data_IF_175564950804
#
_entry.id   IF_175564950804
#
_cell.length_a   1.000
_cell.length_b   1.000
_cell.length_c   1.000
_cell.angle_alpha   90.00
_cell.angle_beta   90.00
_cell.angle_gamma   90.00
#
_symmetry.space_group_name_H-M   'P 1'
#
loop_
_entity.id
_entity.type
_entity.pdbx_description
1 polymer ?
#
# COMPACT_ATOMS: atom_id res chain seq x y z
N UNK A 1 7.01 6.05 -14.99
CA UNK A 1 6.80 4.73 -14.06
C UNK A 1 6.08 4.80 -12.76
N UNK A 2 6.95 5.45 -12.13
CA UNK A 2 6.82 5.98 -11.08
C UNK A 2 5.69 6.25 -10.27
N UNK A 3 5.19 7.49 -10.85
CA UNK A 3 4.07 8.12 -10.29
C UNK A 3 2.90 6.45 -10.68
N UNK A 4 2.79 6.07 -11.56
CA UNK A 4 1.68 4.87 -11.54
C UNK A 4 2.14 3.93 -10.50
N UNK A 5 3.56 3.57 -10.00
CA UNK A 5 3.51 2.82 -8.79
C UNK A 5 2.69 3.70 -7.33
N UNK A 6 2.98 5.02 -7.55
CA UNK A 6 2.30 5.83 -6.34
C UNK A 6 0.77 5.68 -6.73
N UNK A 7 0.15 5.76 -8.16
CA UNK A 7 -1.00 5.76 -7.63
C UNK A 7 -1.48 4.61 -7.41
N UNK A 8 -1.42 2.96 -7.72
CA UNK A 8 -1.11 1.67 -7.36
C UNK A 8 -1.02 1.49 -5.64
N UNK A 9 -0.44 1.99 -5.22
CA UNK A 9 -0.18 2.35 -3.65
C UNK A 9 -1.57 2.95 -3.36
N UNK A 10 -2.09 3.91 -3.88
CA UNK A 10 -3.55 4.74 -3.88
C UNK A 10 -4.51 3.75 -3.73
N UNK A 11 -4.50 2.65 -4.40
CA UNK A 11 -5.41 1.65 -4.45
C UNK A 11 -5.90 1.06 -3.24
N UNK A 12 -5.33 0.76 -2.33
CA UNK A 12 -5.80 0.57 -1.15
C UNK A 12 -6.79 1.34 0.01
N UNK A 13 -6.85 2.52 -0.39
CA UNK A 13 -7.86 3.52 0.11
C UNK A 13 -9.56 3.18 -0.78
N UNK A 14 -9.47 2.97 -2.14
CA UNK A 14 -10.96 2.34 -3.20
C UNK A 14 -10.87 1.21 -2.89
N UNK A 15 -10.43 0.47 -2.71
CA UNK A 15 -10.72 -1.21 -2.55
C UNK A 15 -12.01 -1.05 -1.27
N UNK A 16 -12.96 -1.61 -1.79
CA UNK A 16 -14.33 -1.59 -0.49
C UNK A 16 -14.66 -2.75 -0.26
N UNK A 17 -13.56 -3.90 -0.86
CA UNK A 17 -13.81 -5.38 -0.33
C UNK A 17 -12.89 -5.49 0.08
N UNK A 18 -13.05 -5.96 1.83
CA UNK A 18 -11.87 -6.45 2.78
C UNK A 18 -11.38 -7.74 2.82
N UNK A 19 -11.70 -8.46 1.65
CA UNK A 19 -11.31 -10.04 1.10
C UNK A 19 -10.13 -9.90 0.66
N UNK A 20 -10.27 -9.07 -0.38
CA UNK A 20 -9.32 -8.54 -1.64
C UNK A 20 -8.24 -7.84 -1.19
N UNK A 21 -8.75 -6.82 0.13
CA UNK A 21 -7.26 -5.95 0.68
C UNK A 21 -6.70 -7.10 1.30
N UNK A 22 -7.09 -8.14 2.21
CA UNK A 22 -6.34 -9.24 3.12
C UNK A 22 -5.59 -9.73 2.17
N UNK A 23 -5.55 -10.21 0.48
CA UNK A 23 -4.85 -10.84 0.15
C UNK A 23 -3.62 -10.10 -0.14
N UNK A 24 -3.90 -9.09 -0.87
CA UNK A 24 -3.08 -7.81 -1.43
C UNK A 24 -2.23 -7.84 0.10
N UNK A 25 -2.15 -7.44 1.25
CA UNK A 25 -1.15 -7.64 2.20
C UNK A 25 -0.65 -8.90 2.56
N UNK A 26 -1.42 -9.94 2.66
CA UNK A 26 -0.81 -11.08 2.80
C UNK A 26 0.34 -11.65 1.41
N UNK A 27 0.36 -11.08 0.39
CA UNK A 27 1.29 -11.62 -0.56
C UNK A 27 2.42 -10.23 -0.69
N UNK A 28 2.20 -9.01 0.48
CA UNK A 28 3.38 -8.05 0.17
C UNK A 28 3.81 -7.38 -0.85
N UNK A 29 2.46 -7.20 -1.30
CA UNK A 29 2.57 -6.45 -2.83
C UNK A 29 2.71 -4.97 -2.77
N UNK A 30 2.34 -4.46 -1.26
CA UNK A 30 2.33 -2.89 -1.41
C UNK A 30 3.74 -2.45 -1.60
N UNK A 31 4.64 -3.63 -0.28
CA UNK A 31 6.02 -3.44 -0.13
C UNK A 31 6.90 -3.52 -1.68
N UNK A 32 6.12 -4.42 -2.67
CA UNK A 32 6.93 -5.01 -3.58
C UNK A 32 6.85 -4.07 -4.14
N UNK A 33 6.00 -3.06 -4.60
CA UNK A 33 6.12 -1.81 -5.40
C UNK A 33 6.53 -0.94 -4.49
N UNK A 34 6.13 -0.75 -3.38
CA UNK A 34 7.35 0.36 -2.67
C UNK A 34 8.91 0.22 -2.64
N UNK A 35 9.32 -1.04 -2.71
CA UNK A 35 10.97 -1.06 -3.00
C UNK A 35 11.32 -0.35 -4.43
N UNK A 36 10.11 -0.70 -5.50
CA UNK A 36 10.40 -0.18 -6.91
C UNK A 36 10.00 1.69 -6.99
N UNK A 37 9.99 2.04 -6.16
CA UNK A 37 10.03 3.80 -5.59
C UNK A 37 11.38 4.10 -5.80
N UNK A 38 11.90 5.50 -5.86
CA UNK A 38 12.68 6.34 -5.58
C UNK A 38 12.63 6.09 -3.47
N UNK A 39 13.88 5.82 -3.32
CA UNK A 39 14.60 6.07 -2.25
C UNK A 39 14.37 7.66 -1.48
N UNK A 40 13.26 8.25 -0.88
CA UNK A 40 13.90 9.89 -0.96
C UNK A 40 12.55 9.24 0.30
N UNK A 41 13.05 10.27 1.47
CA UNK A 41 12.32 10.62 2.71
C UNK A 41 10.38 10.32 1.99
N UNK A 42 10.54 11.43 1.51
CA UNK A 42 9.05 11.35 1.33
C UNK A 42 8.16 9.84 0.45
N UNK A 43 9.10 9.67 -0.30
CA UNK A 43 8.09 8.71 -0.21
C UNK A 43 8.41 7.39 0.53
N UNK A 44 9.58 7.00 1.38
CA UNK A 44 9.13 5.93 2.21
C UNK A 44 8.16 5.98 3.09
N UNK A 45 8.16 7.72 3.59
CA UNK A 45 6.96 8.10 4.57
C UNK A 45 5.56 7.70 4.08
N UNK A 46 5.67 7.86 2.93
CA UNK A 46 4.31 7.85 2.06
C UNK A 46 3.41 6.42 1.86
N UNK A 47 4.70 5.38 1.99
CA UNK A 47 4.74 4.17 1.54
C UNK A 47 4.32 3.66 3.09
N UNK A 48 4.80 4.06 4.25
CA UNK A 48 4.54 2.84 5.31
C UNK A 48 3.92 3.98 5.61
N UNK A 49 2.98 5.00 5.57
CA UNK A 49 1.50 5.45 5.83
C UNK A 49 0.46 4.51 4.73
N UNK A 50 0.49 4.34 3.95
CA UNK A 50 0.01 3.22 3.50
C UNK A 50 -0.34 1.90 3.82
N UNK A 51 1.06 0.88 4.19
CA UNK A 51 1.02 0.25 4.95
C UNK A 51 0.32 0.02 6.06
N UNK A 52 0.55 0.81 7.19
CA UNK A 52 0.06 1.48 8.44
C UNK A 52 -1.71 1.72 7.98
N UNK A 53 -2.23 1.83 7.51
CA UNK A 53 -3.54 2.16 7.22
C UNK A 53 -4.08 0.74 6.80
N UNK A 54 -3.15 0.04 5.86
CA UNK A 54 -4.06 -0.90 5.53
C UNK A 54 -3.95 -2.23 6.73
N UNK A 55 -2.94 -2.45 7.38
CA UNK A 55 -2.72 -3.02 8.74
C UNK A 55 -3.81 -2.70 10.13
N UNK A 56 -3.83 -1.22 10.43
CA UNK A 56 -5.45 -0.54 10.86
C UNK A 56 -6.62 -1.25 10.59
N UNK A 57 -6.43 -1.15 9.62
CA UNK A 57 -8.32 -1.39 8.38
C UNK A 57 -8.51 -2.90 9.06
N UNK A 58 -7.14 -3.82 8.40
CA UNK A 58 -7.78 -5.30 8.54
C UNK A 58 -7.35 -5.74 10.19
N UNK A 59 -6.92 -4.86 11.04
CA UNK A 59 -7.26 -5.07 12.85
C UNK A 59 -8.89 -4.92 13.31
N UNK A 60 -9.10 -3.95 12.06
CA UNK A 60 -10.88 -3.60 12.94
C UNK A 60 -12.08 -4.27 12.40
N UNK A 61 -11.98 -5.19 11.20
CA UNK A 61 -12.50 -6.21 10.89
C UNK A 61 -12.27 -7.63 11.56
#
# INVERSE_FOLDING_TARGET
MDDFRLLQLGWVFDINYTPALRRIHERRQLEEIGQMLPNTVEVQTAVRRVLSYVEERLSKE
#
